data_IF_213895958240
#
_entry.id   IF_213895958240
#
_cell.length_a   1.000
_cell.length_b   1.000
_cell.length_c   1.000
_cell.angle_alpha   90.00
_cell.angle_beta   90.00
_cell.angle_gamma   90.00
#
_symmetry.space_group_name_H-M   'P 1'
#
loop_
_entity.id
_entity.type
_entity.pdbx_description
1 polymer ?
#
# COMPACT_ATOMS: atom_id res chain seq x y z
N UNK A 1 -2.82 -10.63 -13.00
CA UNK A 1 -1.36 -10.69 -13.48
C UNK A 1 -0.22 -11.35 -12.67
N UNK A 2 0.72 -12.04 -13.27
CA UNK A 2 2.21 -12.10 -12.96
C UNK A 2 3.23 -11.95 -13.25
N UNK A 3 4.47 -11.55 -13.16
CA UNK A 3 5.39 -10.92 -13.79
C UNK A 3 6.62 -11.79 -13.32
N UNK A 4 7.27 -12.49 -14.08
CA UNK A 4 8.53 -13.26 -14.13
C UNK A 4 9.81 -12.89 -14.97
N UNK A 5 10.74 -13.76 -14.28
CA UNK A 5 11.93 -12.99 -14.97
C UNK A 5 13.57 -12.99 -14.02
N UNK A 6 14.68 -12.95 -14.47
CA UNK A 6 15.47 -13.34 -13.35
C UNK A 6 15.89 -12.33 -12.35
N UNK A 7 16.67 -12.50 -11.68
CA UNK A 7 17.02 -11.12 -10.84
C UNK A 7 17.99 -10.05 -11.53
N UNK A 8 17.43 -8.80 -11.13
CA UNK A 8 17.89 -7.51 -11.61
C UNK A 8 17.25 -7.28 -12.94
N UNK A 9 15.82 -8.26 -13.24
CA UNK A 9 15.15 -7.48 -14.51
C UNK A 9 14.11 -6.51 -14.67
N UNK A 10 14.15 -5.56 -13.66
CA UNK A 10 13.43 -4.41 -13.09
C UNK A 10 11.85 -4.86 -12.70
N UNK A 11 11.48 -5.89 -12.24
CA UNK A 11 10.14 -6.69 -11.83
C UNK A 11 9.68 -5.90 -10.86
N UNK A 12 10.59 -5.88 -9.43
CA UNK A 12 10.65 -4.38 -8.48
C UNK A 12 10.22 -3.32 -8.65
N UNK A 13 11.22 -2.43 -9.56
CA UNK A 13 11.35 -0.82 -10.56
C UNK A 13 9.73 -0.84 -11.00
N UNK A 14 9.27 -1.63 -12.05
CA UNK A 14 8.20 -1.89 -12.26
C UNK A 14 6.66 -1.79 -11.49
N UNK A 15 6.45 -2.51 -10.54
CA UNK A 15 5.80 -2.84 -9.20
C UNK A 15 5.68 -1.59 -8.52
N UNK A 16 7.04 -0.92 -8.20
CA UNK A 16 7.17 0.21 -7.71
C UNK A 16 6.88 1.31 -8.22
N UNK A 17 6.98 1.44 -9.43
CA UNK A 17 6.42 2.52 -10.36
C UNK A 17 4.72 2.69 -10.64
N UNK A 18 4.46 1.44 -11.18
CA UNK A 18 2.91 1.70 -10.58
C UNK A 18 1.98 2.24 -9.47
N UNK A 19 2.85 2.46 -8.52
CA UNK A 19 2.27 2.92 -7.15
C UNK A 19 2.86 4.43 -6.53
N UNK A 20 3.93 4.57 -7.67
CA UNK A 20 4.68 5.93 -7.61
C UNK A 20 5.43 5.98 -6.50
N UNK A 21 6.01 4.95 -6.06
CA UNK A 21 7.11 4.44 -5.26
C UNK A 21 8.50 4.60 -5.72
N UNK A 22 8.82 4.54 -7.40
CA UNK A 22 9.33 4.95 -7.96
C UNK A 22 8.85 6.06 -9.31
N UNK A 23 9.82 6.79 -9.73
CA UNK A 23 9.68 8.25 -10.50
C UNK A 23 10.08 7.09 -12.13
N UNK A 24 9.25 7.32 -12.90
CA UNK A 24 9.72 7.16 -14.12
C UNK A 24 10.13 7.93 -14.96
N UNK A 25 11.58 7.10 -15.68
CA UNK A 25 12.35 8.35 -16.66
C UNK A 25 11.86 8.78 -17.35
N UNK A 26 11.19 8.17 -18.28
CA UNK A 26 10.44 8.20 -19.54
C UNK A 26 9.44 7.45 -19.34
N UNK A 27 8.01 7.97 -20.64
CA UNK A 27 6.50 7.47 -20.72
C UNK A 27 5.57 8.07 -19.39
N UNK A 28 4.91 6.89 -19.21
CA UNK A 28 3.40 7.33 -18.66
C UNK A 28 2.63 5.79 -17.83
N UNK A 29 2.50 6.25 -16.54
CA UNK A 29 1.38 4.94 -16.08
C UNK A 29 0.04 5.38 -15.80
N UNK A 30 -1.21 5.14 -16.06
CA UNK A 30 -2.46 5.10 -16.24
C UNK A 30 -3.30 4.15 -15.37
N UNK A 31 -3.92 4.25 -14.43
CA UNK A 31 -4.73 3.43 -13.38
C UNK A 31 -6.26 3.97 -13.72
N UNK A 32 -7.17 3.68 -14.26
CA UNK A 32 -8.53 3.77 -14.49
C UNK A 32 -8.78 5.03 -14.86
N UNK A 33 -7.56 5.11 -15.72
CA UNK A 33 -7.88 6.41 -17.02
C UNK A 33 -7.28 7.54 -16.88
N UNK A 34 -6.92 7.66 -15.12
CA UNK A 34 -6.11 9.08 -14.76
C UNK A 34 -4.45 8.44 -14.55
N UNK A 35 -3.40 9.77 -14.99
CA UNK A 35 -1.93 9.69 -14.74
C UNK A 35 -1.50 9.65 -13.34
N UNK A 36 -0.79 8.28 -13.34
CA UNK A 36 -0.21 8.06 -11.96
C UNK A 36 0.93 9.18 -11.80
N UNK A 37 0.89 10.17 -10.85
CA UNK A 37 2.11 10.84 -10.21
C UNK A 37 2.40 12.65 -11.38
N UNK A 38 1.51 12.31 -12.88
CA UNK A 38 1.23 13.55 -13.66
C UNK A 38 -0.01 13.75 -13.36
N UNK A 39 -0.16 14.70 -14.58
CA UNK A 39 -1.74 15.57 -15.16
C UNK A 39 -0.87 15.81 -16.53
N UNK A 40 -1.65 15.47 -17.27
CA UNK A 40 -1.53 15.87 -18.53
C UNK A 40 -2.23 17.18 -19.33
N UNK A 41 -1.63 17.81 -19.64
CA UNK A 41 -2.37 19.43 -20.52
C UNK A 41 -1.32 19.76 -21.44
N UNK A 42 -2.30 18.88 -22.84
CA UNK A 42 -1.99 19.16 -23.95
C UNK A 42 -1.51 17.98 -24.43
N UNK A 43 -0.16 17.99 -25.10
CA UNK A 43 0.80 17.24 -25.33
C UNK A 43 1.78 17.11 -24.32
N UNK A 44 1.84 17.98 -23.08
CA UNK A 44 2.66 18.04 -21.93
C UNK A 44 2.40 17.22 -21.01
N UNK A 45 3.05 16.50 -19.86
CA UNK A 45 3.05 15.68 -18.66
C UNK A 45 3.31 16.63 -17.80
N UNK A 46 3.32 16.76 -17.07
CA UNK A 46 3.31 17.55 -15.46
C UNK A 46 3.30 17.13 -13.97
N UNK A 47 4.01 16.91 -13.49
CA UNK A 47 4.61 16.05 -12.38
C UNK A 47 3.30 16.80 -11.41
N UNK A 48 2.80 15.75 -10.67
CA UNK A 48 1.64 16.39 -9.21
C UNK A 48 2.51 16.81 -8.64
N UNK A 49 1.89 17.72 -7.64
CA UNK A 49 2.32 17.92 -6.32
C UNK A 49 2.35 16.87 -5.23
N UNK A 50 3.51 16.54 -4.44
CA UNK A 50 3.46 15.25 -3.68
C UNK A 50 1.88 15.06 -2.83
N UNK A 51 1.50 16.00 -2.19
CA UNK A 51 -0.02 15.80 -1.98
C UNK A 51 -1.56 15.51 -2.37
N UNK A 52 -1.00 15.60 -3.79
CA UNK A 52 -1.59 14.70 -4.86
C UNK A 52 -1.78 13.33 -5.12
N UNK A 53 -0.19 13.23 -5.18
CA UNK A 53 0.61 11.73 -5.38
C UNK A 53 -0.04 10.84 -4.20
N UNK A 54 -0.06 11.50 -2.76
CA UNK A 54 -0.51 10.93 -1.88
C UNK A 54 -1.55 10.41 -1.68
N UNK A 55 -2.62 10.40 -2.23
CA UNK A 55 -3.84 10.73 -2.46
C UNK A 55 -4.14 9.83 -3.60
N UNK A 56 -3.35 9.73 -4.58
CA UNK A 56 -3.69 8.97 -5.61
C UNK A 56 -3.29 7.05 -5.26
N UNK A 57 -2.14 7.32 -4.30
CA UNK A 57 -1.56 6.36 -3.61
C UNK A 57 -2.75 5.14 -2.62
N UNK A 58 -3.56 5.88 -2.07
CA UNK A 58 -4.60 4.93 -1.20
C UNK A 58 -5.41 4.37 -2.11
N UNK A 59 -5.75 4.57 -3.29
CA UNK A 59 -6.46 3.82 -4.08
C UNK A 59 -5.95 2.51 -4.55
N UNK A 60 -4.62 2.12 -4.07
CA UNK A 60 -3.78 0.87 -4.25
C UNK A 60 -2.98 0.39 -3.73
N UNK A 61 -3.61 -1.00 -3.27
CA UNK A 61 -2.91 -1.79 -2.26
C UNK A 61 -1.58 -2.45 -2.75
N UNK A 62 -0.75 -2.20 -1.78
CA UNK A 62 0.73 -2.49 -1.56
C UNK A 62 0.93 -3.57 -0.36
N UNK A 63 1.58 -4.84 -1.07
CA UNK A 63 2.63 -5.84 -0.11
C UNK A 63 3.62 -5.99 -0.33
N UNK A 64 4.75 -5.79 0.63
CA UNK A 64 6.74 -5.53 0.58
C UNK A 64 6.92 -7.06 0.70
N UNK A 65 7.40 -7.40 0.11
CA UNK A 65 8.87 -8.47 0.37
C UNK A 65 8.96 -8.65 1.95
N UNK A 66 9.17 -7.58 2.79
CA UNK A 66 9.73 -7.16 3.78
C UNK A 66 8.52 -6.63 4.65
N UNK A 67 7.94 -7.45 5.06
CA UNK A 67 6.33 -6.77 5.82
C UNK A 67 6.15 -5.31 6.06
N UNK A 68 7.10 -5.06 6.34
CA UNK A 68 7.18 -3.44 6.57
C UNK A 68 5.96 -3.16 7.76
N UNK A 69 5.92 -4.02 8.60
CA UNK A 69 4.73 -3.68 9.44
C UNK A 69 5.36 -2.74 10.64
N UNK A 70 4.85 -1.64 11.59
CA UNK A 70 5.14 -0.92 12.42
C UNK A 70 5.73 -1.80 13.53
N UNK A 71 6.79 -2.09 14.35
CA UNK A 71 7.32 -2.85 15.09
C UNK A 71 6.77 -2.68 16.34
N UNK A 72 6.47 -1.06 17.03
CA UNK A 72 5.64 -0.61 17.69
C UNK A 72 4.53 -0.60 18.09
N UNK A 73 4.07 -1.24 17.04
CA UNK A 73 2.19 -1.22 17.02
C UNK A 73 1.84 -3.09 17.02
N UNK A 74 1.00 -3.05 18.30
CA UNK A 74 0.17 -4.31 17.76
C UNK A 74 -0.18 -4.82 16.38
N UNK A 75 -0.88 -5.65 15.68
CA UNK A 75 -1.21 -6.46 14.48
C UNK A 75 -2.70 -5.28 14.26
N UNK A 76 -3.02 -5.76 15.19
CA UNK A 76 -4.79 -4.52 15.59
C UNK A 76 -4.17 -3.37 15.26
N UNK A 77 -3.28 -2.55 15.90
CA UNK A 77 -3.16 -1.18 15.74
C UNK A 77 -2.36 -1.10 14.60
N UNK A 78 -1.67 -1.86 13.56
CA UNK A 78 -1.08 -1.68 12.10
C UNK A 78 -2.14 -1.62 11.32
N UNK A 79 -3.45 -2.69 11.27
CA UNK A 79 -4.44 -2.47 10.34
C UNK A 79 -4.95 -1.29 10.50
N UNK A 80 -5.34 -0.59 11.97
CA UNK A 80 -6.55 0.89 11.94
C UNK A 80 -5.64 1.62 11.84
N UNK A 81 -4.47 1.94 11.98
CA UNK A 81 -3.59 2.86 11.76
C UNK A 81 -4.05 4.01 10.52
N UNK A 82 -3.86 3.23 9.71
CA UNK A 82 -4.37 4.04 8.23
C UNK A 82 -5.35 4.57 8.39
N UNK A 83 -6.68 3.45 8.00
CA UNK A 83 -8.06 4.24 8.01
C UNK A 83 -8.54 5.42 9.48
N UNK A 84 -7.99 4.88 10.68
CA UNK A 84 -8.05 6.20 11.31
C UNK A 84 -7.40 7.65 11.49
N UNK A 85 -6.12 7.55 10.77
CA UNK A 85 -5.68 8.88 10.82
C UNK A 85 -5.81 9.61 9.85
N UNK A 86 -6.45 8.90 8.27
CA UNK A 86 -6.81 9.53 7.32
C UNK A 86 -8.18 9.82 7.16
N UNK A 87 -9.33 9.33 8.41
CA UNK A 87 -10.05 9.38 8.98
C UNK A 87 -11.31 8.88 7.91
N UNK A 88 -10.62 7.87 7.44
CA UNK A 88 -11.73 6.74 6.26
C UNK A 88 -13.31 6.75 7.56
N UNK A 89 -12.70 6.24 9.00
CA UNK A 89 -13.51 5.00 9.64
C UNK A 89 -13.43 5.90 11.35
N UNK A 90 -14.13 5.68 11.97
CA UNK A 90 -14.26 5.59 13.10
C UNK A 90 -12.81 5.22 13.78
N UNK A 91 -12.69 5.14 14.81
CA UNK A 91 -11.48 4.09 15.61
C UNK A 91 -12.55 2.86 15.98
N UNK A 92 -13.79 2.78 16.32
CA UNK A 92 -14.79 1.89 16.54
C UNK A 92 -14.97 0.88 15.29
N UNK A 93 -15.68 1.97 13.91
CA UNK A 93 -15.89 0.86 12.76
C UNK A 93 -14.38 0.57 11.94
N UNK A 94 -13.04 0.86 12.82
CA UNK A 94 -12.02 0.48 12.03
C UNK A 94 -11.21 -0.59 12.66
N UNK A 95 -11.59 -0.91 14.08
CA UNK A 95 -11.56 -2.38 15.00
C UNK A 95 -12.54 -3.45 14.41
N UNK A 96 -13.64 -3.05 13.86
CA UNK A 96 -14.62 -3.83 13.45
C UNK A 96 -14.18 -4.47 12.24
N UNK A 97 -13.62 -3.54 11.15
CA UNK A 97 -13.29 -4.15 9.50
C UNK A 97 -12.08 -4.73 10.01
N UNK A 98 -11.11 -3.76 11.02
CA UNK A 98 -9.53 -5.25 11.12
C UNK A 98 -9.92 -6.42 11.38
N UNK A 99 -10.81 -6.78 12.73
CA UNK A 99 -11.62 -8.11 12.96
C UNK A 99 -12.16 -8.74 12.24
N UNK A 100 -13.02 -8.43 11.03
CA UNK A 100 -13.49 -8.95 9.68
C UNK A 100 -12.12 -9.22 9.01
N UNK A 101 -11.10 -8.39 8.99
CA UNK A 101 -10.01 -8.67 7.83
C UNK A 101 -9.22 -9.79 8.88
N UNK A 102 -8.80 -10.16 9.78
CA UNK A 102 -8.24 -11.13 10.74
C UNK A 102 -8.24 -12.06 10.69
N UNK A 103 -10.29 -12.60 11.02
CA UNK A 103 -10.66 -13.55 10.61
C UNK A 103 -10.71 -14.81 9.38
N UNK A 104 -10.55 -13.37 8.43
CA UNK A 104 -10.42 -13.76 6.65
C UNK A 104 -8.85 -14.66 6.45
N UNK A 105 -7.89 -13.80 7.36
CA UNK A 105 -6.35 -14.61 7.16
C UNK A 105 -6.39 -15.23 8.46
N UNK A 106 -6.84 -15.58 9.10
CA UNK A 106 -6.68 -16.98 10.41
C UNK A 106 -5.88 -16.39 11.60
N UNK A 107 -5.86 -15.01 11.67
CA UNK A 107 -5.34 -14.28 12.79
C UNK A 107 -5.76 -13.43 14.21
N UNK A 108 -7.15 -13.97 14.10
CA UNK A 108 -8.14 -13.00 15.00
C UNK A 108 -7.02 -13.48 16.37
N UNK A 109 -7.00 -14.72 16.68
CA UNK A 109 -6.27 -14.65 17.99
C UNK A 109 -5.32 -13.96 18.34
N UNK A 110 -4.39 -13.39 17.08
CA UNK A 110 -3.30 -12.73 17.25
C UNK A 110 -3.00 -10.78 17.19
N UNK A 111 -4.56 -10.22 17.38
CA UNK A 111 -4.54 -9.11 17.22
C UNK A 111 -3.87 -8.11 17.78
N UNK A 112 -4.07 -8.17 19.39
CA UNK A 112 -2.78 -7.74 20.41
C UNK A 112 -1.80 -8.77 20.26
N UNK A 113 -0.87 -8.98 19.34
CA UNK A 113 0.50 -9.44 19.85
C UNK A 113 1.30 -8.45 18.73
N UNK A 114 2.96 -8.42 19.03
CA UNK A 114 3.05 -7.30 17.93
C UNK A 114 3.75 -8.18 17.27
N UNK A 115 4.28 -7.11 15.87
CA UNK A 115 4.98 -7.95 14.87
C UNK A 115 5.90 -9.04 15.13
N UNK A 116 6.81 -8.59 16.10
CA UNK A 116 7.55 -9.82 16.36
C UNK A 116 7.59 -11.20 16.84
N UNK A 117 6.14 -10.92 17.20
CA UNK A 117 6.06 -12.69 17.87
C UNK A 117 5.10 -13.17 16.70
N UNK A 118 4.90 -13.15 15.48
CA UNK A 118 4.60 -13.30 13.87
C UNK A 118 5.65 -14.54 13.19
N UNK A 119 5.24 -15.16 12.79
CA UNK A 119 5.98 -16.37 11.89
C UNK A 119 6.15 -15.41 10.70
N UNK A 120 7.22 -15.91 10.05
CA UNK A 120 7.28 -15.05 8.24
C UNK A 120 6.08 -15.04 7.69
N UNK A 121 5.30 -16.05 7.78
CA UNK A 121 4.14 -16.44 7.02
C UNK A 121 2.89 -15.78 7.89
N UNK A 122 2.94 -15.13 8.83
CA UNK A 122 2.03 -14.53 9.63
C UNK A 122 1.83 -13.27 9.72
N UNK A 123 3.34 -12.61 9.32
CA UNK A 123 3.64 -11.18 8.77
C UNK A 123 3.22 -11.02 7.17
#
# INVERSE_FOLDING_TARGET
TVILGPSGSGKSTLLRAINHLERVDEGFIRIDGDYVGYRRKGNRLYELKEKAILRQRINVGYVFQNFNLFPHLTVLENIIEAPVVHKIHSRERAKAVAYELLDTVGLRHKADAYPRHLSGGQQ
#
